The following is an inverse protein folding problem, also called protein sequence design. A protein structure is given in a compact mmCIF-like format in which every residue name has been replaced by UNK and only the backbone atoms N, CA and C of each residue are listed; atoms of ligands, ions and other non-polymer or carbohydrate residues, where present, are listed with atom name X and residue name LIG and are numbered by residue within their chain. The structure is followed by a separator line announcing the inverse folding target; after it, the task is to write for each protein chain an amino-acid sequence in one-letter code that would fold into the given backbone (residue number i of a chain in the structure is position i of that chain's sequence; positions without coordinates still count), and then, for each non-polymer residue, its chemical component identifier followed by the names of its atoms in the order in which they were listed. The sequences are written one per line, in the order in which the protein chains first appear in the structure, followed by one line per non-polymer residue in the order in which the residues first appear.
data_IF_181355188279
#
_entry.id   IF_181355188279
#
_cell.length_a   1.000
_cell.length_b   1.000
_cell.length_c   1.000
_cell.angle_alpha   90.00
_cell.angle_beta   90.00
_cell.angle_gamma   90.00
#
_symmetry.space_group_name_H-M   'P 1'
#
loop_
_entity.id
_entity.type
_entity.pdbx_description
1 polymer ?
#
# COMPACT_ATOMS: atom_id res chain seq x y z
N UNK A 1 17.61 -10.40 9.29
CA UNK A 1 17.22 -10.22 7.95
C UNK A 1 18.22 -9.80 7.07
N UNK A 2 18.47 -9.80 5.96
CA UNK A 2 19.07 -9.47 4.66
C UNK A 2 18.85 -7.72 4.94
N UNK A 3 20.08 -6.98 4.54
CA UNK A 3 19.98 -5.61 4.44
C UNK A 3 18.88 -5.14 3.32
N UNK A 4 19.06 -5.78 2.43
CA UNK A 4 18.25 -5.53 1.10
C UNK A 4 16.49 -5.67 1.28
N UNK A 5 16.26 -6.83 2.09
CA UNK A 5 14.83 -7.23 2.39
C UNK A 5 14.57 -6.31 3.54
N UNK A 6 15.13 -5.73 4.28
CA UNK A 6 14.98 -4.52 5.33
C UNK A 6 14.60 -3.15 4.83
N UNK A 7 15.36 -3.18 3.64
CA UNK A 7 14.90 -1.98 3.16
C UNK A 7 13.76 -1.55 2.21
N UNK A 8 13.44 -3.14 1.67
CA UNK A 8 12.56 -2.87 0.73
C UNK A 8 10.73 -2.81 1.99
N UNK A 9 11.26 -3.21 3.12
CA UNK A 9 10.10 -3.31 4.05
C UNK A 9 10.46 -2.37 4.36
N UNK A 10 11.30 -1.43 4.61
CA UNK A 10 10.99 0.04 5.81
C UNK A 10 10.17 0.92 4.09
N UNK A 11 10.67 0.67 2.86
CA UNK A 11 10.20 1.74 2.23
C UNK A 11 8.45 1.57 1.46
N UNK A 12 8.13 -0.42 2.05
CA UNK A 12 7.07 -0.35 2.17
C UNK A 12 5.96 0.12 2.95
N UNK A 13 6.80 0.22 4.08
CA UNK A 13 5.87 0.19 6.07
C UNK A 13 6.18 2.20 5.68
N UNK A 14 6.78 2.92 4.86
CA UNK A 14 6.77 4.49 4.42
C UNK A 14 5.93 5.06 4.00
N UNK A 15 5.52 4.08 2.11
CA UNK A 15 4.69 4.49 1.49
C UNK A 15 3.56 4.63 1.74
N UNK A 16 2.72 5.41 1.95
CA UNK A 16 0.87 5.57 2.47
C UNK A 16 0.71 5.00 1.56
N UNK A 17 -0.68 3.95 1.49
CA UNK A 17 -1.20 2.97 0.90
C UNK A 17 -2.64 2.88 0.96
N UNK A 18 -3.56 3.01 1.90
CA UNK A 18 -4.87 2.95 2.57
C UNK A 18 -5.77 2.30 1.05
N UNK A 19 -6.75 1.37 1.70
CA UNK A 19 -7.56 0.23 0.35
C UNK A 19 -7.83 1.67 -0.45
N UNK A 20 -7.72 1.54 -1.79
CA UNK A 20 -8.15 2.06 -2.67
C UNK A 20 -7.03 3.50 -3.07
N UNK A 21 -5.90 3.46 -2.47
CA UNK A 21 -5.05 4.65 -2.77
C UNK A 21 -3.57 3.89 -3.10
N UNK A 22 -3.78 2.68 -3.37
CA UNK A 22 -2.29 1.85 -3.40
C UNK A 22 -1.42 2.16 -4.55
N UNK A 23 -1.57 2.96 -5.48
CA UNK A 23 -1.14 3.11 -6.54
C UNK A 23 0.30 3.57 -6.10
N UNK A 24 0.90 4.20 -5.10
CA UNK A 24 2.29 4.11 -4.86
C UNK A 24 2.81 3.29 -4.28
N UNK A 25 2.56 2.14 -3.49
CA UNK A 25 3.24 1.05 -3.27
C UNK A 25 3.20 0.27 -4.32
N UNK A 26 2.19 0.01 -5.07
CA UNK A 26 2.44 -0.76 -6.28
C UNK A 26 3.38 -0.43 -7.26
N UNK A 27 4.00 0.84 -6.89
CA UNK A 27 5.34 1.38 -7.60
C UNK A 27 6.45 0.68 -6.88
N UNK A 28 6.40 0.15 -5.70
CA UNK A 28 7.45 0.23 -4.59
C UNK A 28 7.65 -1.50 -5.19
N UNK A 29 6.23 -2.36 -5.18
CA UNK A 29 6.58 -3.76 -5.31
C UNK A 29 7.13 -3.86 -6.89
N UNK A 30 6.45 -3.21 -7.41
CA UNK A 30 6.61 -3.35 -9.26
C UNK A 30 8.48 -3.58 -9.37
N UNK A 31 8.98 -2.06 -8.88
CA UNK A 31 10.46 -1.79 -9.54
C UNK A 31 10.90 -3.19 -8.73
N UNK A 32 10.53 -3.70 -7.47
CA UNK A 32 11.02 -4.85 -6.71
C UNK A 32 11.04 -6.40 -7.72
N UNK A 33 9.64 -6.26 -8.20
CA UNK A 33 9.74 -7.42 -9.45
C UNK A 33 10.21 -7.11 -10.48
N UNK A 34 10.60 -6.20 -11.35
CA UNK A 34 11.53 -6.15 -12.49
C UNK A 34 12.71 -6.78 -12.31
N UNK A 35 13.20 -7.17 -10.94
CA UNK A 35 14.33 -7.57 -10.58
C UNK A 35 14.42 -8.85 -10.99
N UNK A 36 13.09 -9.37 -10.40
CA UNK A 36 12.96 -11.52 -10.38
C UNK A 36 12.89 -11.73 -11.97
N UNK A 37 11.42 -10.84 -12.65
CA UNK A 37 11.32 -11.33 -13.92
C UNK A 37 11.11 -10.55 -14.62
N UNK A 38 10.74 -10.65 -16.15
CA UNK A 38 10.17 -9.48 -17.31
C UNK A 38 8.80 -9.91 -17.47
N UNK A 39 8.11 -11.35 -17.12
CA UNK A 39 7.16 -11.24 -17.71
C UNK A 39 5.54 -10.75 -16.14
N UNK A 40 5.51 -9.67 -16.27
CA UNK A 40 4.79 -9.12 -15.45
C UNK A 40 3.62 -8.76 -15.97
N UNK A 41 2.42 -8.14 -14.95
CA UNK A 41 1.51 -7.70 -15.63
C UNK A 41 0.87 -7.02 -14.51
N UNK A 42 0.05 -5.73 -14.86
CA UNK A 42 -1.14 -5.14 -14.07
C UNK A 42 -2.12 -5.29 -14.32
N UNK A 43 -3.48 -5.60 -13.87
CA UNK A 43 -4.57 -5.48 -13.85
C UNK A 43 -5.04 -4.16 -13.79
N UNK A 44 -6.89 -4.01 -13.93
CA UNK A 44 -7.36 -2.80 -14.28
C UNK A 44 -7.41 -1.94 -12.51
N UNK A 45 -7.64 -2.77 -11.45
CA UNK A 45 -7.50 -2.81 -10.30
C UNK A 45 -6.21 -2.15 -9.97
N UNK A 46 -4.96 -2.44 -10.46
CA UNK A 46 -3.30 -1.81 -9.90
C UNK A 46 -2.89 -3.03 -9.30
N UNK A 47 -3.68 -4.48 -9.56
CA UNK A 47 -2.83 -5.48 -8.94
C UNK A 47 -1.47 -6.14 -9.86
N UNK A 48 -0.53 -6.38 -9.17
CA UNK A 48 0.85 -6.90 -10.12
C UNK A 48 0.49 -8.02 -9.90
N UNK A 49 0.98 -8.80 -11.05
CA UNK A 49 1.44 -10.32 -11.19
C UNK A 49 2.38 -10.29 -12.03
N UNK A 50 3.29 -11.22 -11.20
CA UNK A 50 4.90 -11.39 -11.73
C UNK A 50 4.97 -13.01 -11.95
N UNK A 51 5.25 -13.63 -13.07
CA UNK A 51 5.38 -14.96 -13.58
C UNK A 51 6.81 -15.50 -13.75
N UNK A 52 7.41 -16.43 -13.17
CA UNK A 52 8.64 -17.26 -13.06
C UNK A 52 8.69 -18.19 -13.88
N UNK A 53 8.09 -19.09 -13.97
CA UNK A 53 7.79 -20.56 -14.90
C UNK A 53 6.53 -20.93 -15.20
N UNK A 54 6.28 -20.10 -16.45
CA UNK A 54 4.83 -20.00 -17.02
C UNK A 54 4.56 -21.23 -17.80
N UNK A 55 5.26 -22.21 -17.85
CA UNK A 55 4.92 -23.32 -18.76
C UNK A 55 4.78 -24.51 -17.77
N UNK A 56 5.39 -24.16 -16.20
CA UNK A 56 5.12 -25.02 -15.52
C UNK A 56 3.79 -25.58 -14.62
N UNK A 57 4.01 -26.82 -13.89
CA UNK A 57 3.12 -28.10 -13.75
C UNK A 57 3.37 -28.38 -12.53
N UNK A 58 2.86 -28.55 -11.55
CA UNK A 58 1.50 -27.35 -11.23
C UNK A 58 1.75 -25.87 -11.33
N UNK A 59 0.69 -25.04 -11.36
CA UNK A 59 0.59 -23.82 -10.80
C UNK A 59 0.32 -23.46 -9.80
N UNK A 60 1.54 -22.42 -9.39
CA UNK A 60 1.32 -22.35 -7.88
C UNK A 60 1.52 -20.87 -7.49
N UNK A 61 0.74 -20.29 -7.01
CA UNK A 61 0.36 -18.78 -6.89
C UNK A 61 0.86 -18.24 -5.19
N UNK A 62 1.61 -17.47 -5.14
CA UNK A 62 1.44 -16.48 -3.85
C UNK A 62 1.06 -15.28 -4.38
N UNK A 63 0.39 -15.25 -3.49
CA UNK A 63 -0.71 -14.12 -2.85
C UNK A 63 -0.47 -13.12 -1.40
N UNK A 64 -0.28 -11.75 -1.95
CA UNK A 64 -0.34 -10.44 -0.97
C UNK A 64 -0.91 -9.32 -1.26
N UNK A 65 -1.42 -8.51 0.21
CA UNK A 65 -2.33 -7.29 -0.31
C UNK A 65 -0.83 -6.45 0.47
N UNK A 66 -1.02 -5.27 -0.79
CA UNK A 66 -0.14 -4.09 -0.47
C UNK A 66 -0.71 -3.04 0.48
N UNK A 67 -2.50 -3.29 0.45
CA UNK A 67 -3.01 -2.09 0.99
C UNK A 67 -2.71 -1.67 3.26
N UNK A 68 -3.00 -1.04 3.23
CA UNK A 68 -3.37 -0.31 4.81
C UNK A 68 -4.63 -0.07 5.40
N UNK A 69 -4.50 -0.17 6.28
CA UNK A 69 -5.42 0.13 7.20
C UNK A 69 -5.51 1.77 7.27
N UNK A 70 -6.57 2.97 7.38
CA UNK A 70 -6.20 4.26 7.17
C UNK A 70 -7.42 4.79 7.65
N UNK A 71 -7.69 6.06 7.27
CA UNK A 71 -8.09 7.32 8.00
C UNK A 71 -8.79 8.09 6.50
N UNK A 72 -9.98 8.43 6.43
CA UNK A 72 -10.04 9.40 4.98
C UNK A 72 -10.67 10.30 5.60
N UNK A 73 -10.54 11.85 5.46
CA UNK A 73 -11.41 12.72 5.55
C UNK A 73 -12.90 13.42 5.17
N UNK A 74 -13.56 13.03 6.27
CA UNK A 74 -15.14 13.15 5.61
C UNK A 74 -15.74 14.59 5.80
N UNK A 75 -15.23 15.93 6.71
CA UNK A 75 -15.11 16.80 7.06
C UNK A 75 -14.22 17.25 7.45
N UNK A 76 -14.24 18.79 7.20
CA UNK A 76 -13.00 19.85 7.72
C UNK A 76 -14.21 21.17 8.22
N UNK A 77 -14.18 21.38 9.64
CA UNK A 77 -14.98 22.57 10.23
C UNK A 77 -14.65 24.03 10.34
N UNK A 78 -14.85 24.71 10.56
CA UNK A 78 -14.91 25.84 10.41
C UNK A 78 -14.04 26.32 11.26
N UNK A 79 -13.52 26.14 12.18
CA UNK A 79 -12.33 25.80 13.48
C UNK A 79 -11.10 25.05 12.47
N UNK A 80 -11.26 24.53 11.77
CA UNK A 80 -10.18 23.85 11.39
C UNK A 80 -9.49 22.46 11.64
N UNK A 81 -10.71 21.96 12.41
CA UNK A 81 -11.02 20.12 12.74
C UNK A 81 -11.18 19.44 11.56
N UNK A 82 -10.47 18.09 11.53
CA UNK A 82 -10.51 17.34 10.55
C UNK A 82 -11.07 16.23 11.06
N UNK A 83 -12.35 15.81 10.63
CA UNK A 83 -13.18 14.93 11.05
C UNK A 83 -13.05 14.07 9.57
N UNK A 84 -12.94 12.41 10.08
CA UNK A 84 -12.45 11.31 9.31
C UNK A 84 -13.26 10.11 9.61
N UNK A 85 -13.65 8.98 8.66
CA UNK A 85 -13.78 8.04 8.77
C UNK A 85 -12.63 6.86 8.68
N UNK A 86 -13.11 5.54 8.67
CA UNK A 86 -12.21 4.34 8.87
C UNK A 86 -12.23 4.08 7.37
N UNK A 87 -10.82 3.78 6.98
CA UNK A 87 -10.52 2.27 5.88
C UNK A 87 -10.02 1.33 6.53
N UNK A 88 -10.99 0.06 6.32
CA UNK A 88 -10.82 -0.83 6.77
C UNK A 88 -11.39 -0.86 8.58
N UNK A 89 -10.75 -2.54 9.48
CA UNK A 89 -11.67 -2.51 10.66
C UNK A 89 -10.40 -1.80 11.50
N UNK A 90 -10.55 -0.23 11.96
CA UNK A 90 -9.65 0.17 13.31
C UNK A 90 -10.24 -0.16 14.66
N UNK A 91 -9.58 -0.47 15.68
CA UNK A 91 -9.85 -0.21 17.11
C UNK A 91 -9.77 1.53 17.10
N UNK A 92 -10.84 2.08 17.46
CA UNK A 92 -11.09 3.20 17.55
C UNK A 92 -10.23 3.51 19.04
N UNK A 93 -9.67 2.80 19.71
CA UNK A 93 -9.38 2.97 20.96
C UNK A 93 -7.89 3.63 21.14
N UNK A 94 -7.15 2.65 19.80
CA UNK A 94 -6.07 3.03 19.41
C UNK A 94 -5.10 4.75 18.83
N UNK A 95 -6.56 5.02 18.30
CA UNK A 95 -6.41 6.45 17.35
C UNK A 95 -5.82 7.72 18.68
N UNK A 96 -6.07 8.13 19.67
CA UNK A 96 -5.80 9.04 20.25
C UNK A 96 -4.95 9.04 20.43
N UNK A 97 -4.09 10.10 20.55
CA UNK A 97 -2.70 10.76 20.15
C UNK A 97 -1.77 9.91 19.25
N UNK A 98 -2.35 9.48 18.32
CA UNK A 98 -1.77 8.78 17.16
C UNK A 98 -0.89 10.14 16.16
N UNK A 99 0.35 10.40 16.14
CA UNK A 99 0.75 11.09 14.65
C UNK A 99 0.01 10.64 13.40
N UNK A 100 -0.41 11.05 12.71
CA UNK A 100 -1.20 11.05 11.16
C UNK A 100 -0.17 11.73 10.12
N UNK A 101 -0.20 11.13 9.03
CA UNK A 101 -0.22 11.92 7.80
C UNK A 101 -0.96 11.83 6.84
N UNK A 102 -1.26 13.54 6.36
CA UNK A 102 -2.71 12.96 5.21
C UNK A 102 -2.26 13.30 3.99
N UNK A 103 -2.85 12.43 3.03
CA UNK A 103 -2.16 12.24 1.54
C UNK A 103 -3.15 13.40 0.87
N UNK A 104 -2.87 14.08 -0.10
CA UNK A 104 -3.73 15.09 -0.77
C UNK A 104 -3.41 14.65 -2.23
N UNK A 105 -4.23 15.69 -2.70
CA UNK A 105 -3.61 15.83 -3.93
C UNK A 105 -2.44 16.62 -4.50
N UNK A 106 -1.89 17.31 -4.06
CA UNK A 106 -0.72 17.58 -3.89
C UNK A 106 0.49 16.77 -3.29
N UNK A 107 0.59 15.76 -2.76
CA UNK A 107 1.34 14.70 -1.85
C UNK A 107 0.82 14.49 -0.74
N UNK A 108 1.78 14.38 0.61
CA UNK A 108 1.26 14.11 2.15
C UNK A 108 2.00 15.12 2.43
N UNK A 109 1.51 15.46 3.59
CA UNK A 109 1.22 16.58 4.49
C UNK A 109 1.30 16.13 6.01
#
# INVERSE_FOLDING_TARGET
MRKESLEFLKELVETLSPSGFETAVQKVVANRMKKITKDTSIDVMGNLTGILNKNAKPRIMLAAHCDEIGLMVKFISDEGFIYFTTIGGIDLHLIPGRKVYINTKKGKI
#
